data_IF_043014194272
#
_entry.id   IF_043014194272
#
_cell.length_a   1.000
_cell.length_b   1.000
_cell.length_c   1.000
_cell.angle_alpha   90.00
_cell.angle_beta   90.00
_cell.angle_gamma   90.00
#
_symmetry.space_group_name_H-M   'P 1'
#
loop_
_entity.id
_entity.type
_entity.pdbx_description
1 polymer ?
#
# COMPACT_ATOMS: atom_id res chain seq x y z
N UNK A 1 10.04 -7.19 13.27
CA UNK A 1 8.55 -6.49 12.51
C UNK A 1 9.23 -6.19 10.84
N UNK A 2 8.12 -6.17 9.83
CA UNK A 2 7.95 -5.68 8.79
C UNK A 2 7.52 -4.78 8.49
N UNK A 3 8.63 -3.64 7.50
CA UNK A 3 7.78 -2.74 6.91
C UNK A 3 7.70 -2.61 5.33
N UNK A 4 6.61 -2.07 4.60
CA UNK A 4 6.89 -1.77 3.63
C UNK A 4 7.51 -1.06 2.74
N UNK A 5 7.86 -1.32 1.80
CA UNK A 5 8.88 -0.41 1.13
C UNK A 5 9.00 0.15 -0.29
N UNK A 6 8.65 0.78 -0.41
CA UNK A 6 8.26 1.76 -1.89
C UNK A 6 9.24 2.69 -2.43
N UNK A 7 10.50 3.12 -2.99
CA UNK A 7 11.62 4.36 -3.06
C UNK A 7 10.66 4.85 -4.35
N UNK A 8 10.69 6.34 -3.90
CA UNK A 8 10.34 7.03 -5.72
C UNK A 8 11.43 8.05 -5.35
N UNK A 9 12.32 8.46 -4.48
CA UNK A 9 13.72 9.00 -4.30
C UNK A 9 14.54 8.33 -6.27
N UNK A 10 15.33 10.04 -6.63
CA UNK A 10 15.93 9.43 -7.95
C UNK A 10 17.67 9.63 -7.26
N UNK A 11 17.61 9.62 -6.34
CA UNK A 11 19.20 9.95 -5.55
C UNK A 11 19.99 8.81 -5.76
N UNK A 12 19.15 7.46 -6.05
CA UNK A 12 20.31 6.49 -6.42
C UNK A 12 19.61 5.52 -7.37
N UNK A 13 19.20 6.66 -8.19
CA UNK A 13 18.93 5.57 -9.56
C UNK A 13 19.85 5.72 -10.68
N UNK A 14 21.04 6.68 -10.76
CA UNK A 14 22.14 6.49 -11.30
C UNK A 14 22.98 4.85 -10.67
N UNK A 15 23.16 4.75 -9.38
CA UNK A 15 23.64 3.65 -9.36
C UNK A 15 23.06 2.38 -9.72
N UNK A 16 21.40 2.51 -9.83
CA UNK A 16 20.45 1.26 -10.14
C UNK A 16 20.89 1.00 -11.86
N UNK A 17 21.25 2.06 -12.44
CA UNK A 17 20.72 1.83 -13.87
C UNK A 17 22.63 1.49 -14.48
N UNK A 18 23.36 0.98 -13.36
CA UNK A 18 24.56 0.17 -13.93
C UNK A 18 24.39 -1.24 -14.26
N UNK A 19 23.22 -1.42 -13.49
CA UNK A 19 22.77 -2.79 -13.76
C UNK A 19 21.38 -2.99 -14.33
N UNK A 20 20.41 -1.68 -14.38
CA UNK A 20 18.91 -2.16 -15.05
C UNK A 20 18.96 -0.95 -15.79
N UNK A 21 18.25 -1.81 -17.10
CA UNK A 21 17.86 -0.40 -18.04
C UNK A 21 17.09 0.64 -17.64
N UNK A 22 18.12 2.10 -18.81
CA UNK A 22 17.50 3.52 -18.11
C UNK A 22 16.03 3.20 -18.79
N UNK A 23 15.45 2.77 -19.24
CA UNK A 23 13.63 2.61 -19.31
C UNK A 23 12.96 1.92 -18.51
N UNK A 24 13.41 1.36 -17.56
CA UNK A 24 12.57 0.97 -16.24
C UNK A 24 12.15 2.01 -15.54
N UNK A 25 11.16 1.30 -14.68
CA UNK A 25 10.06 1.73 -13.86
C UNK A 25 10.85 2.84 -12.60
N UNK A 26 10.96 4.01 -12.65
CA UNK A 26 11.77 4.74 -11.56
C UNK A 26 11.81 3.93 -10.10
N UNK A 27 10.69 3.49 -9.78
CA UNK A 27 10.54 3.25 -8.23
C UNK A 27 11.29 1.90 -7.93
N UNK A 28 10.88 1.05 -9.37
CA UNK A 28 12.00 -0.29 -9.50
C UNK A 28 13.61 -0.10 -8.95
N UNK A 29 13.79 1.04 -10.28
CA UNK A 29 15.60 1.58 -10.07
C UNK A 29 15.95 2.23 -8.38
N UNK A 30 14.86 3.11 -8.07
CA UNK A 30 15.15 3.76 -6.56
C UNK A 30 15.02 2.57 -5.95
N UNK A 31 13.96 1.46 -5.87
CA UNK A 31 14.43 0.54 -4.92
C UNK A 31 15.64 -0.41 -4.19
N UNK A 32 15.97 -0.77 -5.97
CA UNK A 32 17.10 -1.20 -6.25
C UNK A 32 18.52 -0.51 -5.92
N UNK A 33 18.54 0.49 -6.05
CA UNK A 33 19.84 1.51 -5.92
C UNK A 33 19.90 1.65 -4.13
N UNK A 34 18.70 1.68 -3.56
CA UNK A 34 18.93 1.55 -2.33
C UNK A 34 19.03 1.17 -1.25
N UNK A 35 18.82 -0.26 -1.95
CA UNK A 35 19.33 -1.72 -1.36
C UNK A 35 20.75 -1.80 -1.64
N UNK A 36 20.87 -1.61 -3.02
CA UNK A 36 22.60 -1.77 -3.48
C UNK A 36 23.29 -0.96 -2.78
N UNK A 37 23.42 0.17 -2.29
CA UNK A 37 24.01 1.40 -1.55
C UNK A 37 23.91 1.43 -0.63
N UNK A 38 23.43 0.52 0.32
CA UNK A 38 22.99 0.32 1.87
C UNK A 38 22.53 2.16 2.10
N UNK A 39 22.01 2.66 1.76
CA UNK A 39 21.45 4.43 1.78
C UNK A 39 20.22 4.44 2.32
N UNK A 40 19.54 2.91 2.73
CA UNK A 40 18.11 2.90 3.36
C UNK A 40 18.16 2.12 4.33
N UNK A 41 17.77 2.92 5.75
CA UNK A 41 18.04 1.86 7.04
C UNK A 41 17.52 0.49 6.70
N UNK A 42 16.06 0.90 6.24
CA UNK A 42 15.13 -0.44 6.59
C UNK A 42 16.03 -1.92 5.90
N UNK A 43 16.59 -1.21 4.59
CA UNK A 43 17.32 -2.54 3.77
C UNK A 43 18.75 -2.67 4.54
N UNK A 44 19.04 -2.09 5.59
CA UNK A 44 20.10 -2.23 6.23
C UNK A 44 20.06 -2.88 6.48
N UNK A 45 19.15 -2.76 8.12
CA UNK A 45 19.26 -3.54 9.08
C UNK A 45 18.36 -5.08 8.46
N UNK A 46 17.62 -4.84 7.28
CA UNK A 46 16.96 -6.29 6.99
C UNK A 46 17.49 -7.75 7.13
N UNK A 47 16.67 -8.34 8.10
CA UNK A 47 17.51 -9.84 7.81
C UNK A 47 16.95 -10.58 6.53
N UNK A 48 16.14 -10.17 5.66
CA UNK A 48 14.96 -10.40 4.60
C UNK A 48 14.53 -9.34 3.57
N UNK A 49 14.58 -9.58 2.62
CA UNK A 49 13.41 -8.89 1.58
C UNK A 49 12.69 -9.78 0.90
N UNK A 50 11.40 -9.69 1.06
CA UNK A 50 10.01 -10.46 0.42
C UNK A 50 9.92 -9.25 -0.84
N UNK A 51 9.51 -9.83 -1.29
CA UNK A 51 9.17 -9.71 -2.93
C UNK A 51 7.93 -10.18 -3.41
N UNK A 52 7.21 -9.56 -3.79
CA UNK A 52 6.01 -10.57 -4.98
C UNK A 52 6.08 -10.34 -6.61
N UNK A 53 5.87 -11.37 -7.50
CA UNK A 53 6.35 -11.22 -8.59
C UNK A 53 5.38 -10.87 -9.51
N UNK A 54 4.83 -9.03 -8.84
CA UNK A 54 3.99 -7.95 -9.71
C UNK A 54 4.25 -7.95 -10.90
N UNK A 55 5.09 -7.18 -11.34
CA UNK A 55 5.85 -6.91 -12.76
C UNK A 55 6.64 -7.46 -13.46
N UNK A 56 7.34 -7.58 -14.53
CA UNK A 56 8.71 -8.22 -14.83
C UNK A 56 9.79 -7.59 -14.45
N UNK A 57 9.59 -6.17 -14.31
CA UNK A 57 10.38 -5.61 -13.94
C UNK A 57 10.62 -5.68 -12.56
N UNK A 58 10.16 -6.19 -12.01
CA UNK A 58 10.05 -6.41 -9.97
C UNK A 58 10.91 -7.80 -10.19
N UNK A 59 10.40 -8.79 -10.87
CA UNK A 59 10.87 -10.11 -10.88
C UNK A 59 12.57 -10.20 -10.77
N UNK A 60 12.49 -9.55 -12.34
CA UNK A 60 13.98 -9.34 -12.20
C UNK A 60 14.82 -9.04 -11.42
N UNK A 61 14.51 -7.36 -11.13
CA UNK A 61 14.93 -6.48 -10.11
C UNK A 61 15.26 -6.89 -8.18
N UNK A 62 14.29 -8.50 -8.49
CA UNK A 62 14.46 -9.07 -7.37
C UNK A 62 15.82 -10.64 -7.61
N UNK A 63 16.10 -10.67 -8.66
CA UNK A 63 16.88 -12.04 -9.46
C UNK A 63 18.45 -11.35 -8.90
N UNK A 64 18.46 -9.63 -9.59
CA UNK A 64 19.84 -9.25 -9.31
C UNK A 64 20.02 -8.99 -7.45
N UNK A 65 18.73 -8.22 -7.43
CA UNK A 65 18.94 -8.03 -5.53
C UNK A 65 19.24 -8.95 -4.63
N UNK A 66 19.41 -10.75 -5.65
CA UNK A 66 19.62 -11.93 -4.36
C UNK A 66 21.15 -11.70 -4.35
N UNK A 67 21.99 -11.37 -5.08
CA UNK A 67 23.51 -11.55 -5.31
C UNK A 67 24.07 -10.81 -4.06
N UNK A 68 23.04 -9.99 -3.64
CA UNK A 68 23.56 -9.01 -2.09
C UNK A 68 22.70 -8.76 -1.15
N UNK A 69 21.72 -9.27 -1.13
CA UNK A 69 20.38 -9.41 -0.16
C UNK A 69 19.84 -11.02 -0.02
N UNK A 70 19.66 -11.17 1.31
CA UNK A 70 18.84 -12.52 0.96
C UNK A 70 16.75 -11.91 0.40
N UNK A 71 16.96 -12.87 -0.40
CA UNK A 71 15.58 -12.29 -1.28
C UNK A 71 14.11 -13.46 -0.82
N UNK A 72 13.43 -13.26 -0.32
CA UNK A 72 12.21 -14.38 -0.38
C UNK A 72 11.43 -13.66 -1.42
N UNK A 73 11.35 -14.96 -2.25
CA UNK A 73 9.65 -14.22 -3.92
C UNK A 73 8.95 -15.00 -3.47
N UNK A 74 7.75 -14.29 -3.41
CA UNK A 74 6.13 -15.09 -3.36
C UNK A 74 5.89 -15.08 -4.86
N UNK A 75 5.49 -15.90 -5.41
CA UNK A 75 4.78 -16.10 -6.70
C UNK A 75 3.53 -15.41 -6.28
N UNK A 76 2.86 -14.08 -7.25
CA UNK A 76 1.87 -13.45 -7.14
C UNK A 76 0.95 -13.83 -8.05
N UNK A 77 -0.37 -14.38 -8.01
CA UNK A 77 -1.24 -15.01 -9.24
C UNK A 77 -1.45 -13.38 -10.17
N UNK A 78 -1.64 -13.34 -11.08
CA UNK A 78 -2.65 -12.48 -11.86
C UNK A 78 -3.95 -12.69 -12.20
N UNK A 79 -4.40 -13.40 -11.40
CA UNK A 79 -6.03 -14.12 -11.23
C UNK A 79 -6.68 -13.88 -10.14
N UNK A 80 -7.81 -13.57 -9.79
CA UNK A 80 -8.56 -13.28 -8.71
C UNK A 80 -9.12 -14.64 -8.90
N UNK A 81 -9.65 -15.48 -9.55
CA UNK A 81 -10.13 -16.92 -9.80
C UNK A 81 -9.56 -17.97 -8.84
N UNK A 82 -10.28 -18.84 -8.20
CA UNK A 82 -10.04 -20.11 -7.86
C UNK A 82 -8.28 -20.71 -7.69
N UNK A 83 -8.02 -21.12 -8.86
CA UNK A 83 -6.80 -21.09 -9.12
C UNK A 83 -5.92 -20.25 -8.55
N UNK A 84 -5.53 -19.28 -9.00
CA UNK A 84 -4.89 -17.83 -8.02
C UNK A 84 -4.70 -18.21 -6.59
N UNK A 85 -6.02 -18.21 -5.96
CA UNK A 85 -6.66 -18.18 -4.89
C UNK A 85 -5.64 -19.36 -4.28
N UNK A 86 -5.74 -20.06 -4.52
CA UNK A 86 -4.63 -22.00 -3.72
C UNK A 86 -3.42 -21.51 -4.33
N UNK A 87 -3.09 -20.77 -5.51
CA UNK A 87 -1.67 -20.48 -5.61
C UNK A 87 -1.03 -19.69 -4.58
N UNK A 88 -1.88 -18.35 -3.78
CA UNK A 88 -1.41 -17.56 -3.35
C UNK A 88 -1.96 -17.87 -1.50
N UNK A 89 -2.64 -18.93 -1.47
CA UNK A 89 -2.86 -19.49 -0.18
C UNK A 89 -1.35 -20.59 0.02
N UNK A 90 -0.98 -21.29 -0.80
CA UNK A 90 0.40 -22.01 -1.17
C UNK A 90 1.72 -21.02 -0.62
N UNK A 91 1.84 -20.15 -1.43
CA UNK A 91 2.95 -18.95 -1.31
C UNK A 91 2.98 -18.59 0.15
N UNK A 92 1.79 -18.23 1.22
CA UNK A 92 1.73 -17.57 2.46
C UNK A 92 1.68 -18.76 3.00
N UNK A 93 1.76 -19.90 3.22
CA UNK A 93 2.01 -20.85 3.78
C UNK A 93 3.46 -21.46 3.81
N UNK A 94 4.47 -21.19 2.36
CA UNK A 94 5.94 -21.45 1.79
C UNK A 94 6.43 -20.30 3.15
N UNK A 95 5.94 -19.09 2.98
CA UNK A 95 6.50 -18.00 3.22
C UNK A 95 6.68 -18.11 5.11
N UNK A 96 5.84 -18.86 5.60
CA UNK A 96 5.83 -19.07 7.23
C UNK A 96 6.74 -20.09 7.65
N UNK A 97 6.65 -20.80 6.51
CA UNK A 97 7.63 -22.31 6.81
C UNK A 97 9.54 -21.67 6.32
N UNK A 98 8.94 -20.77 5.51
CA UNK A 98 10.38 -20.50 5.33
C UNK A 98 11.07 -19.20 6.64
N UNK A 99 10.29 -18.55 7.32
CA UNK A 99 10.37 -17.83 8.34
C UNK A 99 11.04 -19.33 9.88
N UNK A 100 9.73 -19.93 9.58
CA UNK A 100 10.72 -20.50 10.80
C UNK A 100 11.42 -21.76 10.77
N UNK A 101 12.16 -21.70 9.18
CA UNK A 101 13.30 -22.37 8.96
C UNK A 101 14.59 -21.48 9.28
N UNK A 102 14.55 -20.15 8.91
CA UNK A 102 15.34 -19.35 8.95
C UNK A 102 15.58 -18.64 10.14
N UNK A 103 15.34 -18.52 11.06
CA UNK A 103 14.89 -17.72 12.47
C UNK A 103 14.70 -18.92 13.56
N UNK A 104 14.42 -20.08 13.54
CA UNK A 104 14.45 -21.12 13.91
C UNK A 104 13.27 -21.09 15.01
N UNK A 105 12.16 -20.51 14.59
CA UNK A 105 10.80 -20.35 15.73
C UNK A 105 9.85 -21.72 15.40
N UNK A 106 8.80 -20.96 15.63
CA UNK A 106 7.30 -21.98 15.58
C UNK A 106 6.64 -21.02 15.32
N UNK A 107 5.56 -20.68 14.23
CA UNK A 107 4.57 -20.04 13.82
C UNK A 107 3.22 -20.80 13.92
N UNK A 108 2.59 -20.58 15.27
CA UNK A 108 1.16 -21.18 15.51
C UNK A 108 -0.04 -20.56 14.53
N UNK A 109 -0.82 -21.34 13.99
CA UNK A 109 -2.28 -20.64 14.21
C UNK A 109 -2.58 -19.45 14.62
N UNK A 110 -2.83 -20.35 16.22
CA UNK A 110 -3.42 -19.23 17.28
C UNK A 110 -2.54 -17.76 17.22
N UNK A 111 -1.21 -17.64 16.62
CA UNK A 111 -0.53 -16.36 16.50
C UNK A 111 -0.66 -15.43 15.28
N UNK A 112 -1.13 -16.41 14.06
CA UNK A 112 -1.31 -15.73 13.03
C UNK A 112 -2.69 -15.03 13.24
N UNK A 113 -3.66 -15.87 14.13
CA UNK A 113 -5.20 -15.11 14.16
C UNK A 113 -4.89 -14.07 14.82
N UNK A 114 -4.49 -14.14 15.90
CA UNK A 114 -3.80 -12.93 16.88
C UNK A 114 -3.44 -11.59 16.08
N UNK A 115 -2.34 -11.73 15.02
CA UNK A 115 -1.70 -10.91 13.82
C UNK A 115 -3.13 -10.45 13.20
N UNK A 116 -3.83 -11.28 12.95
CA UNK A 116 -4.59 -10.97 11.94
C UNK A 116 -5.83 -10.10 12.45
N UNK A 117 -6.00 -10.25 13.69
CA UNK A 117 -6.99 -9.55 15.19
C UNK A 117 -6.25 -8.32 14.79
N UNK A 118 -5.16 -7.98 15.15
CA UNK A 118 -4.34 -6.61 15.61
C UNK A 118 -4.29 -5.65 14.30
N UNK A 119 -4.17 -6.55 13.11
CA UNK A 119 -3.80 -5.81 11.79
C UNK A 119 -5.10 -5.13 11.23
N UNK A 120 -6.09 -6.69 11.43
CA UNK A 120 -7.68 -5.75 11.49
C UNK A 120 -8.27 -4.92 12.16
N UNK A 121 -7.94 -4.70 13.72
CA UNK A 121 -8.25 -3.40 14.21
C UNK A 121 -7.20 -2.06 13.99
N UNK A 122 -5.70 -2.14 13.48
CA UNK A 122 -5.65 -1.17 12.79
C UNK A 122 -5.91 -0.48 11.51
N UNK A 123 -6.29 -1.41 10.76
CA UNK A 123 -7.39 -1.31 9.60
C UNK A 123 -8.68 -0.83 9.80
N UNK A 124 -9.47 -1.10 10.92
CA UNK A 124 -10.32 -0.37 11.03
C UNK A 124 -10.57 1.10 11.78
N UNK A 125 -9.35 1.04 12.62
CA UNK A 125 -8.60 2.65 12.76
C UNK A 125 -8.69 3.62 12.01
N UNK A 126 -8.06 2.78 11.08
CA UNK A 126 -6.96 4.12 9.73
C UNK A 126 -8.55 4.14 8.94
N UNK A 127 -9.21 3.16 8.70
CA UNK A 127 -10.27 3.30 8.08
C UNK A 127 -11.30 4.52 8.72
N UNK A 128 -11.56 4.27 10.18
CA UNK A 128 -12.61 5.39 10.28
C UNK A 128 -11.37 6.59 10.42
N UNK A 129 -10.27 7.19 10.92
CA UNK A 129 -9.97 8.52 10.05
C UNK A 129 -10.21 8.26 8.77
N UNK A 130 -9.57 8.19 7.92
CA UNK A 130 -10.24 8.12 6.54
C UNK A 130 -11.36 8.79 6.02
N UNK A 131 -12.83 7.92 6.75
CA UNK A 131 -13.95 8.64 6.77
C UNK A 131 -14.16 10.16 7.26
N UNK A 132 -13.35 10.81 7.99
CA UNK A 132 -13.90 11.72 8.36
C UNK A 132 -13.49 12.36 7.07
N UNK A 133 -13.04 12.18 6.09
CA UNK A 133 -13.05 12.92 4.84
C UNK A 133 -14.22 13.22 3.66
N UNK A 134 -15.24 12.15 4.36
CA UNK A 134 -16.66 12.34 3.38
C UNK A 134 -17.26 13.57 4.19
N UNK A 135 -17.05 14.29 5.06
CA UNK A 135 -17.80 15.47 5.54
C UNK A 135 -17.30 16.79 4.56
N UNK A 136 -18.15 17.33 4.23
CA UNK A 136 -18.34 18.64 3.38
C UNK A 136 -18.61 19.55 4.11
N UNK A 137 -17.72 21.05 4.27
CA UNK A 137 -16.05 20.69 3.84
C UNK A 137 -15.46 19.75 4.38
N UNK A 138 -14.19 18.85 3.87
CA UNK A 138 -12.87 18.53 4.68
C UNK A 138 -12.94 19.08 6.08
N UNK A 139 -12.43 18.22 7.14
CA UNK A 139 -12.00 18.77 8.18
C UNK A 139 -10.33 18.78 8.34
N UNK A 140 -9.73 18.42 7.49
CA UNK A 140 -8.40 18.43 7.36
C UNK A 140 -7.92 18.53 5.70
N UNK A 141 -6.53 18.75 5.72
CA UNK A 141 -5.91 18.46 4.10
C UNK A 141 -5.60 17.26 3.97
N UNK A 142 -5.95 16.70 2.69
CA UNK A 142 -5.58 15.39 2.06
C UNK A 142 -3.99 15.35 2.43
N UNK A 143 -2.88 16.35 2.21
CA UNK A 143 -2.15 16.34 2.61
C UNK A 143 -1.88 15.74 4.30
N UNK A 144 -2.68 16.02 5.19
CA UNK A 144 -2.26 15.53 6.46
C UNK A 144 -2.87 14.12 6.62
N UNK A 145 -3.88 13.63 6.24
CA UNK A 145 -4.18 11.88 6.05
C UNK A 145 -3.12 11.92 5.43
N UNK A 146 -2.93 12.10 4.50
CA UNK A 146 -1.83 11.01 3.72
C UNK A 146 -0.07 10.81 4.18
N UNK A 147 -0.26 12.00 5.45
CA UNK A 147 1.30 11.88 6.27
C UNK A 147 0.90 10.41 7.09
N UNK A 148 -0.31 11.07 7.71
CA UNK A 148 -0.91 9.66 8.95
C UNK A 148 -0.70 8.01 7.72
N UNK A 149 -1.26 8.27 7.13
CA UNK A 149 -1.56 6.85 5.93
C UNK A 149 -0.39 6.31 5.83
N UNK A 150 0.85 6.80 4.88
CA UNK A 150 1.93 6.51 4.61
C UNK A 150 2.77 6.32 6.18
N UNK A 151 2.91 7.17 7.05
CA UNK A 151 3.67 7.04 7.88
C UNK A 151 2.71 5.61 9.31
N UNK A 152 1.85 5.80 8.81
CA UNK A 152 1.60 4.03 9.60
C UNK A 152 2.31 3.12 8.74
N UNK A 153 2.60 3.40 7.91
CA UNK A 153 3.70 1.90 6.80
C UNK A 153 4.80 1.68 7.45
N UNK A 154 5.50 2.56 8.45
CA UNK A 154 6.73 2.54 8.68
C UNK A 154 6.89 1.62 10.37
N UNK A 155 5.08 1.66 10.69
CA UNK A 155 5.22 1.11 12.22
C UNK A 155 5.69 -0.10 12.40
N UNK A 156 6.43 -0.32 13.37
CA UNK A 156 7.00 -1.74 13.74
C UNK A 156 5.97 -2.37 14.60
N UNK A 157 5.22 -2.04 15.64
CA UNK A 157 4.52 -2.27 16.46
C UNK A 157 3.25 -1.53 15.96
N UNK A 158 2.35 -2.70 14.79
CA UNK A 158 0.90 -2.30 14.58
C UNK A 158 0.04 -1.95 15.59
N UNK A 159 0.22 -2.76 16.92
CA UNK A 159 -0.95 -2.88 17.88
C UNK A 159 -0.96 -1.67 18.92
N UNK A 160 -0.13 0.06 17.93
CA UNK A 160 0.02 1.09 18.55
C UNK A 160 -0.77 1.85 17.52
N UNK A 161 -1.27 1.58 16.66
CA UNK A 161 -2.09 2.39 15.60
C UNK A 161 -3.04 2.39 15.99
N UNK A 162 -4.16 1.65 16.54
CA UNK A 162 -5.61 2.02 16.93
C UNK A 162 -5.83 3.03 18.22
N UNK A 163 -4.83 2.80 18.78
CA UNK A 163 -5.12 4.30 20.23
C UNK A 163 -4.09 5.35 19.50
N UNK A 164 -3.31 5.24 19.06
CA UNK A 164 -2.92 6.73 18.79
C UNK A 164 -3.61 7.52 17.41
N UNK A 165 -4.19 6.64 16.03
CA UNK A 165 -5.15 6.83 15.30
C UNK A 165 -6.40 7.33 15.55
N UNK A 166 -7.10 6.45 16.07
CA UNK A 166 -8.39 6.90 17.37
C UNK A 166 -8.72 8.03 18.22
N UNK A 167 -7.19 8.39 18.72
CA UNK A 167 -7.26 10.03 19.77
C UNK A 167 -7.30 11.36 18.55
N UNK A 168 -6.50 10.65 17.59
CA UNK A 168 -6.52 11.60 16.40
C UNK A 168 -8.03 11.84 15.98
N UNK A 169 -8.66 10.76 15.13
CA UNK A 169 -9.95 10.90 14.74
C UNK A 169 -10.60 11.47 15.64
N UNK A 170 -10.91 11.20 17.29
CA UNK A 170 -11.62 12.13 17.84
C UNK A 170 -11.17 13.47 18.27
N UNK A 171 -10.13 13.75 18.14
CA UNK A 171 -9.88 15.02 18.02
C UNK A 171 -10.48 15.92 16.80
N UNK A 172 -9.86 15.16 15.26
CA UNK A 172 -10.46 15.98 14.06
C UNK A 172 -12.00 16.04 14.03
N UNK A 173 -12.92 15.09 14.77
CA UNK A 173 -14.39 14.84 14.94
C UNK A 173 -14.83 16.12 15.91
N UNK A 174 -14.19 16.48 16.57
CA UNK A 174 -14.13 17.31 18.38
C UNK A 174 -14.14 18.86 17.49
N UNK A 175 -12.83 18.93 16.95
CA UNK A 175 -12.19 20.53 15.91
C UNK A 175 -13.69 20.72 14.98
N UNK A 176 -13.79 19.85 14.25
CA UNK A 176 -14.89 20.21 13.59
C UNK A 176 -16.61 20.62 13.91
N UNK A 177 -16.42 20.44 15.09
CA UNK A 177 -17.86 19.92 15.41
C UNK A 177 -17.99 21.68 16.11
N UNK A 178 -16.58 22.00 16.68
CA UNK A 178 -16.15 22.89 16.95
C UNK A 178 -16.41 24.67 15.87
N UNK A 179 -15.85 24.02 14.78
CA UNK A 179 -16.56 24.92 13.28
C UNK A 179 -14.66 24.58 12.88
N UNK A 180 -13.86 24.07 13.19
CA UNK A 180 -12.48 24.23 12.40
C UNK A 180 -12.58 22.98 11.13
N UNK A 181 -12.45 23.64 10.12
CA UNK A 181 -12.77 23.09 8.83
C UNK A 181 -11.80 23.78 7.84
N UNK A 182 -11.36 23.11 6.50
CA UNK A 182 -11.29 23.88 5.67
C UNK A 182 -12.34 24.36 5.01
N UNK A 183 -11.79 25.11 3.99
CA UNK A 183 -13.02 26.11 3.22
C UNK A 183 -13.47 24.97 1.91
N UNK A 184 -14.35 25.26 1.66
CA UNK A 184 -15.28 24.33 0.65
C UNK A 184 -14.84 24.43 -0.74
N UNK A 185 -14.12 23.18 -1.12
CA UNK A 185 -12.95 23.38 -2.36
C UNK A 185 -13.49 22.47 -3.65
N UNK A 186 -13.46 22.19 -5.01
CA UNK A 186 -13.71 20.94 -6.07
C UNK A 186 -12.81 19.51 -4.96
N UNK A 187 -13.36 18.38 -4.89
CA UNK A 187 -13.41 17.17 -4.04
C UNK A 187 -12.29 16.44 -4.99
N UNK A 188 -10.99 16.14 -4.92
CA UNK A 188 -10.14 15.23 -5.70
C UNK A 188 -9.82 14.25 -5.20
N UNK A 189 -10.31 12.62 -5.89
CA UNK A 189 -9.45 11.62 -6.02
C UNK A 189 -8.30 11.47 -6.10
N UNK A 190 -7.07 10.61 -5.60
CA UNK A 190 -5.82 10.14 -6.46
C UNK A 190 -5.72 9.28 -6.73
N UNK A 191 -5.59 8.26 -7.84
CA UNK A 191 -5.60 6.95 -7.88
C UNK A 191 -4.65 6.71 -8.78
N UNK A 192 -3.69 5.30 -9.06
CA UNK A 192 -2.83 4.85 -10.04
C UNK A 192 -1.59 4.38 -9.15
N UNK A 193 -0.49 4.44 -9.95
CA UNK A 193 1.04 3.66 -8.44
C UNK A 193 0.95 4.31 -7.11
N UNK A 194 1.45 2.82 -6.50
CA UNK A 194 2.09 3.71 -5.16
C UNK A 194 2.88 3.96 -5.37
N UNK A 195 2.95 5.39 -4.54
CA UNK A 195 3.40 7.05 -4.43
C UNK A 195 4.51 6.90 -3.04
N UNK A 196 5.52 6.89 -2.56
CA UNK A 196 5.99 7.68 -1.45
C UNK A 196 5.50 9.22 -1.77
N UNK A 197 7.10 10.05 -1.41
CA UNK A 197 7.60 11.44 -1.80
C UNK A 197 6.90 12.00 -3.20
N UNK A 198 6.69 11.44 -3.91
CA UNK A 198 5.98 11.94 -5.29
C UNK A 198 4.58 12.33 -4.90
N UNK A 199 3.89 11.70 -4.17
CA UNK A 199 2.22 11.62 -4.17
C UNK A 199 2.01 13.03 -3.20
N UNK A 200 2.69 13.54 -2.11
CA UNK A 200 3.02 14.42 -1.93
C UNK A 200 2.48 15.78 -2.49
N UNK A 201 3.62 15.73 -3.56
CA UNK A 201 3.67 16.98 -4.61
C UNK A 201 2.59 16.82 -5.37
N UNK A 202 2.38 16.30 -5.72
CA UNK A 202 0.83 15.70 -6.59
C UNK A 202 -0.47 16.46 -5.74
N UNK A 203 -0.88 16.12 -4.22
CA UNK A 203 -1.49 16.60 -3.42
C UNK A 203 -1.06 17.95 -3.14
N UNK A 204 -0.22 18.22 -2.67
CA UNK A 204 0.15 20.11 -2.76
C UNK A 204 -0.04 20.81 -4.28
N UNK A 205 0.16 20.59 -5.63
CA UNK A 205 -0.45 20.60 -6.67
C UNK A 205 -1.65 21.42 -6.68
N UNK A 206 -2.17 20.26 -6.30
CA UNK A 206 -3.87 20.27 -6.26
C UNK A 206 -4.60 21.20 -5.18
N UNK A 207 -3.97 21.06 -4.32
CA UNK A 207 -4.55 22.12 -2.59
C UNK A 207 -3.94 23.32 -2.88
N UNK A 208 -2.56 23.67 -3.58
CA UNK A 208 -2.25 25.14 -3.54
C UNK A 208 -3.11 25.93 -4.88
N UNK A 209 -3.95 24.61 -5.82
CA UNK A 209 -4.08 25.34 -7.10
C UNK A 209 -5.74 25.36 -6.43
N UNK A 210 -6.37 25.55 -5.54
CA UNK A 210 -7.83 25.80 -4.99
C UNK A 210 -8.63 24.50 -5.06
N UNK A 211 -7.96 22.97 -5.01
CA UNK A 211 -8.52 21.75 -4.72
C UNK A 211 -8.20 21.53 -3.33
N UNK A 212 -9.28 20.33 -2.85
CA UNK A 212 -8.73 19.48 -1.99
C UNK A 212 -8.61 17.59 -2.07
N UNK A 213 -7.60 17.32 -1.44
CA UNK A 213 -7.75 15.73 -1.92
C UNK A 213 -8.48 14.94 -0.65
N UNK A 214 -9.41 14.36 -0.92
CA UNK A 214 -10.27 13.76 -0.17
C UNK A 214 -10.34 12.14 0.18
N UNK A 215 -9.79 11.44 -1.15
CA UNK A 215 -9.58 10.09 -0.65
C UNK A 215 -8.34 10.07 -2.12
N UNK A 216 -7.88 8.80 -1.58
CA UNK A 216 -6.31 7.74 -2.39
C UNK A 216 -6.94 6.35 -2.78
N UNK A 217 -7.09 5.73 -3.93
CA UNK A 217 -7.40 4.67 -3.71
C UNK A 217 -5.66 3.79 -3.86
N UNK A 218 -4.61 4.27 -4.38
CA UNK A 218 -3.35 3.66 -4.76
C UNK A 218 -3.33 2.88 -3.16
N UNK A 219 -2.22 2.51 -3.14
CA UNK A 219 -1.47 1.24 -2.29
C UNK A 219 -1.33 1.66 -0.72
N UNK A 220 -0.92 2.97 -0.85
CA UNK A 220 -0.57 3.90 0.69
C UNK A 220 -2.30 4.52 1.27
N UNK A 221 -3.84 3.85 0.39
CA UNK A 221 -5.04 4.27 0.27
C UNK A 221 -5.68 3.48 0.69
N UNK A 222 -6.76 3.55 0.67
CA UNK A 222 -7.74 2.87 0.05
C UNK A 222 -7.45 1.37 0.24
N UNK A 223 -6.83 0.80 -1.05
CA UNK A 223 -6.62 -0.60 -1.07
C UNK A 223 -6.20 -1.08 0.02
N UNK A 224 -4.96 -0.76 0.65
CA UNK A 224 -4.47 -1.04 2.09
C UNK A 224 -5.42 -1.16 3.60
N UNK A 225 -7.18 -0.48 3.29
CA UNK A 225 -7.61 -0.43 4.68
C UNK A 225 -8.52 -1.03 4.56
N UNK A 226 -9.53 -0.95 2.70
CA UNK A 226 -10.64 -1.00 3.00
C UNK A 226 -11.28 -2.53 3.07
N UNK A 227 -10.68 -3.74 2.97
CA UNK A 227 -11.11 -5.03 3.38
C UNK A 227 -10.22 -5.73 4.87
N UNK A 228 -11.40 -6.37 5.32
CA UNK A 228 -10.00 -6.97 6.58
C UNK A 228 -10.63 -8.44 6.31
N UNK A 229 -9.40 -9.02 7.07
CA UNK A 229 -9.04 -10.71 7.24
C UNK A 229 -10.59 -11.23 7.81
N UNK A 230 -11.33 -12.34 7.60
CA UNK A 230 -11.81 -12.89 7.87
C UNK A 230 -11.51 -13.23 9.30
N UNK A 231 -11.91 -13.22 10.68
CA UNK A 231 -11.13 -13.53 11.91
C UNK A 231 -12.18 -15.08 12.52
N UNK A 232 -13.30 -14.96 11.98
CA UNK A 232 -13.92 -16.13 12.38
C UNK A 232 -13.90 -17.69 10.98
N UNK A 233 -13.44 -17.07 10.19
CA UNK A 233 -12.84 -18.20 9.75
C UNK A 233 -12.35 -19.91 9.89
N UNK A 234 -12.88 -20.62 9.57
CA UNK A 234 -12.20 -22.10 9.51
C UNK A 234 -10.33 -22.16 8.90
N UNK A 235 -10.42 -21.80 7.94
CA UNK A 235 -8.92 -21.43 7.29
C UNK A 235 -8.88 -20.15 7.31
N UNK A 236 -7.53 -19.85 8.33
CA UNK A 236 -6.90 -18.34 8.09
C UNK A 236 -6.32 -18.03 7.26
N UNK A 237 -5.62 -19.15 6.84
CA UNK A 237 -4.70 -19.32 5.23
C UNK A 237 -5.31 -19.02 4.65
N UNK A 238 -6.59 -19.31 3.92
CA UNK A 238 -7.96 -19.28 2.90
C UNK A 238 -8.37 -17.65 3.07
N UNK A 239 -8.47 -17.07 4.56
CA UNK A 239 -9.19 -16.19 4.81
C UNK A 239 -7.96 -14.69 4.25
N UNK A 240 -6.98 -14.94 4.41
CA UNK A 240 -5.97 -14.39 4.40
C UNK A 240 -5.61 -14.07 3.08
N UNK A 241 -5.41 -15.22 1.78
CA UNK A 241 -4.97 -15.33 0.38
C UNK A 241 -6.39 -14.36 -0.05
N UNK A 242 -7.63 -14.59 0.31
CA UNK A 242 -9.46 -13.97 0.13
C UNK A 242 -8.74 -12.57 -0.06
N UNK A 243 -8.59 -12.03 1.41
CA UNK A 243 -8.51 -10.54 1.40
C UNK A 243 -7.08 -10.27 0.35
N UNK A 244 -5.88 -10.43 0.63
CA UNK A 244 -5.09 -10.01 0.23
C UNK A 244 -4.96 -10.36 -1.85
N UNK A 245 -5.45 -11.42 -2.47
CA UNK A 245 -5.37 -11.42 -3.52
C UNK A 245 -7.04 -10.06 -4.01
N UNK A 246 -7.83 -10.18 -3.26
CA UNK A 246 -8.80 -8.95 -3.76
C UNK A 246 -8.53 -7.27 -3.97
N UNK A 247 -6.93 -7.49 -3.53
CA UNK A 247 -6.56 -6.12 -3.67
C UNK A 247 -6.31 -6.02 -5.16
N UNK A 248 -7.30 -4.54 -5.98
CA UNK A 248 -7.16 -4.50 -7.02
C UNK A 248 -6.23 -3.76 -7.92
N UNK A 249 -4.82 -4.65 -7.78
CA UNK A 249 -3.17 -3.98 -8.46
C UNK A 249 -3.55 -4.55 -9.97
N UNK A 250 -2.90 -3.25 -10.47
CA UNK A 250 -3.01 -3.31 -12.36
C UNK A 250 -2.25 -4.76 -12.52
N UNK A 251 -1.82 -5.18 -12.05
CA UNK A 251 -1.01 -6.75 -12.64
C UNK A 251 -2.35 -7.53 -12.63
N UNK A 252 -3.58 -7.22 -12.08
CA UNK A 252 -4.51 -8.16 -11.85
C UNK A 252 -5.43 -7.87 -13.64
N UNK A 253 -5.72 -9.52 -14.32
CA UNK A 253 -6.42 -9.41 -15.12
C UNK A 253 -7.75 -10.72 -15.07
N UNK A 254 -8.46 -10.07 -15.53
CA UNK A 254 -8.92 -9.07 -15.33
C UNK A 254 -9.11 -8.21 -13.89
N UNK A 255 -9.75 -6.95 -13.84
CA UNK A 255 -8.85 -5.99 -12.50
C UNK A 255 -10.65 -5.82 -12.34
N UNK A 256 -11.15 -6.22 -12.38
CA UNK A 256 -12.87 -5.28 -11.48
C UNK A 256 -12.87 -5.03 -10.37
N UNK A 257 -12.13 -5.28 -9.65
CA UNK A 257 -11.78 -5.04 -7.99
C UNK A 257 -11.27 -3.40 -7.86
N UNK A 258 -10.35 -2.73 -8.55
CA UNK A 258 -9.95 -1.65 -8.48
C UNK A 258 -11.04 -0.91 -9.40
N UNK A 259 -11.96 -1.25 -10.67
CA UNK A 259 -12.90 -0.57 -10.63
C UNK A 259 -14.61 -0.45 -9.91
N UNK A 260 -14.95 -1.27 -9.02
CA UNK A 260 -16.03 -1.13 -7.90
C UNK A 260 -15.31 -0.24 -6.93
N UNK A 261 -13.83 -0.23 -6.55
CA UNK A 261 -13.49 0.25 -5.90
C UNK A 261 -13.70 1.72 -5.73
N UNK A 262 -12.97 2.24 -7.12
CA UNK A 262 -13.13 3.42 -7.77
C UNK A 262 -14.48 3.98 -7.68
N UNK A 263 -15.44 3.50 -8.29
CA UNK A 263 -16.63 4.17 -7.99
C UNK A 263 -17.06 4.24 -7.03
N UNK A 264 -16.88 3.37 -5.77
CA UNK A 264 -17.71 3.88 -4.50
C UNK A 264 -16.76 4.56 -3.97
N UNK A 265 -15.73 4.48 -3.92
CA UNK A 265 -14.89 5.78 -3.39
C UNK A 265 -14.93 7.03 -4.38
N UNK A 266 -15.50 7.32 -5.21
CA UNK A 266 -16.34 8.50 -5.89
C UNK A 266 -17.28 9.11 -5.59
N UNK A 267 -18.22 8.43 -5.24
CA UNK A 267 -19.77 8.15 -5.16
C UNK A 267 -19.38 8.51 -3.53
N UNK A 268 -19.03 7.85 -2.53
CA UNK A 268 -18.93 8.14 -0.99
C UNK A 268 -18.46 9.32 -0.71
N UNK A 269 -17.38 9.66 -0.94
CA UNK A 269 -16.15 11.19 -1.01
C UNK A 269 -16.77 11.84 -1.83
N UNK A 270 -18.14 11.74 -2.79
CA UNK A 270 -18.34 12.99 -3.26
C UNK A 270 -17.04 13.64 -4.43
N UNK A 271 -16.70 12.95 -5.29
CA UNK A 271 -15.66 13.26 -5.93
C UNK A 271 -15.88 14.25 -7.35
N UNK A 272 -15.31 15.47 -6.75
CA UNK A 272 -15.78 16.28 -8.26
C UNK A 272 -14.43 15.75 -9.42
N UNK A 273 -13.58 15.67 -8.77
CA UNK A 273 -12.00 14.97 -10.30
C UNK A 273 -11.48 14.30 -9.66
N UNK A 274 -10.91 13.11 -10.75
CA UNK A 274 -10.04 12.35 -10.37
C UNK A 274 -8.77 12.42 -11.11
N UNK A 275 -7.52 12.81 -10.48
CA UNK A 275 -6.08 12.40 -10.48
C UNK A 275 -5.70 11.33 -11.18
N UNK A 276 -5.28 10.51 -11.85
CA UNK A 276 -4.64 9.43 -12.16
C UNK A 276 -3.05 9.73 -11.89
N UNK A 277 -2.28 9.04 -10.91
CA UNK A 277 -0.77 9.52 -11.05
C UNK A 277 0.08 7.88 -11.68
N UNK A 278 0.56 8.24 -12.64
CA UNK A 278 1.24 6.91 -13.21
C UNK A 278 2.54 7.17 -13.83
N UNK A 279 3.79 6.33 -12.48
CA UNK A 279 5.23 6.94 -12.90
C UNK A 279 5.81 6.45 -14.34
N UNK A 280 6.46 7.18 -15.25
CA UNK A 280 7.09 7.02 -16.11
C UNK A 280 7.76 5.62 -16.18
N UNK A 281 7.46 4.56 -17.22
CA UNK A 281 7.48 3.64 -17.51
C UNK A 281 6.94 2.19 -16.66
N UNK A 282 5.52 2.55 -15.98
CA UNK A 282 4.73 1.56 -15.05
C UNK A 282 3.85 1.28 -16.37
N UNK A 283 4.10 0.33 -17.09
CA UNK A 283 3.26 -0.34 -18.39
C UNK A 283 1.82 -0.84 -17.86
N UNK A 284 1.60 -1.63 -16.88
CA UNK A 284 0.63 -2.02 -15.97
C UNK A 284 -0.56 -0.85 -15.73
N UNK A 285 -0.25 0.03 -15.18
CA UNK A 285 -0.78 1.02 -14.72
C UNK A 285 -1.21 1.90 -15.82
N UNK A 286 -0.19 2.29 -16.87
CA UNK A 286 -0.20 2.59 -18.04
C UNK A 286 -1.44 2.53 -18.97
N UNK A 287 -1.27 1.40 -18.92
CA UNK A 287 -2.66 0.27 -20.38
C UNK A 287 -3.85 0.80 -19.22
N UNK A 288 -3.70 0.50 -17.98
CA UNK A 288 -4.88 0.28 -17.23
C UNK A 288 -5.80 1.27 -17.07
N UNK A 289 -5.00 2.71 -17.47
CA UNK A 289 -5.96 3.71 -17.72
C UNK A 289 -7.13 4.35 -18.51
N UNK A 290 -6.99 3.62 -19.44
CA UNK A 290 -8.17 3.35 -20.78
C UNK A 290 -9.44 2.66 -19.96
N UNK A 291 -9.41 1.64 -18.90
CA UNK A 291 -10.40 1.63 -18.43
C UNK A 291 -11.73 2.46 -17.40
#
# INVERSE_FOLDING_TARGET
>A
GCVSLCSTSDETIPEAEKDLPKNLCPLIKSSYGFAKTDKCPFFYFSDVVVGETTCDGKKKMYEYMSEFKDVFIMELPNSQREPGLQLWKGEIIRFKEYLEQKFGVTITEEQIREAVKTENQARRSLKKLYEVMKYDPAPIKGQDLFKVLYGSTFKFDRSLIPGEVDALTAKIEKEYAEGKREEKKPRILITGCPIGGATEKVIRAVEDNGGIVVTFENCSGAKSIDKLVDEDAEDIYDAIARRYLSIGCSVMTPNPNRLELLGRLIDEYQVDGVVDMILQACHTDNVETNT
#
